data_IF_462041348403
#
_entry.id   IF_462041348403
#
_cell.length_a   1.000
_cell.length_b   1.000
_cell.length_c   1.000
_cell.angle_alpha   90.00
_cell.angle_beta   90.00
_cell.angle_gamma   90.00
#
_symmetry.space_group_name_H-M   'P 1'
#
loop_
_entity.id
_entity.type
_entity.pdbx_description
1 polymer ?
#
# COMPACT_ATOMS: atom_id res chain seq x y z
N UNK A 1 16.34 -4.67 1.42
CA UNK A 1 15.31 -3.73 0.27
C UNK A 1 16.39 -3.24 -0.66
N UNK A 2 16.23 -3.18 -1.91
CA UNK A 2 17.34 -3.26 -3.11
C UNK A 2 15.85 -1.94 -3.66
N UNK A 3 17.01 -0.92 -3.58
CA UNK A 3 16.03 0.06 -4.49
C UNK A 3 16.96 0.34 -6.03
N UNK A 4 15.45 0.48 -7.03
CA UNK A 4 15.93 0.60 -8.24
C UNK A 4 15.71 1.93 -8.69
N UNK A 5 15.75 2.21 -10.00
CA UNK A 5 16.16 3.78 -10.48
C UNK A 5 14.86 3.90 -11.71
N UNK A 6 14.07 4.90 -11.61
CA UNK A 6 13.29 5.12 -12.33
C UNK A 6 12.94 4.49 -13.35
N UNK A 7 14.24 4.80 -14.26
CA UNK A 7 14.11 3.57 -15.47
C UNK A 7 13.68 2.63 -15.76
N UNK A 8 14.75 1.89 -14.67
CA UNK A 8 14.77 0.12 -13.70
C UNK A 8 13.29 0.03 -13.77
N UNK A 9 12.50 0.54 -13.30
CA UNK A 9 11.50 0.35 -12.66
C UNK A 9 10.07 -0.37 -13.31
N UNK A 10 9.81 0.27 -14.90
CA UNK A 10 9.31 -1.07 -15.60
C UNK A 10 9.34 -2.04 -15.84
N UNK A 11 10.53 -2.41 -15.92
CA UNK A 11 11.12 -4.16 -16.20
C UNK A 11 10.93 -4.42 -15.12
N UNK A 12 11.39 -4.13 -13.69
CA UNK A 12 11.26 -4.58 -12.47
C UNK A 12 9.99 -4.97 -11.94
N UNK A 13 9.09 -4.23 -12.09
CA UNK A 13 7.34 -4.00 -12.15
C UNK A 13 6.73 -5.16 -13.28
N UNK A 14 7.31 -5.33 -14.30
CA UNK A 14 5.96 -5.76 -15.39
C UNK A 14 5.55 -5.80 -15.86
N UNK A 15 4.13 -6.88 -15.90
CA UNK A 15 3.22 -6.23 -16.12
C UNK A 15 2.12 -5.49 -14.86
N UNK A 16 2.35 -5.71 -13.75
CA UNK A 16 2.46 -4.53 -12.70
C UNK A 16 2.29 -3.15 -12.80
N UNK A 17 3.82 -2.87 -13.52
CA UNK A 17 4.28 -1.23 -13.93
C UNK A 17 2.97 -0.33 -14.09
N UNK A 18 1.69 -0.88 -14.56
CA UNK A 18 0.81 0.28 -15.36
C UNK A 18 0.42 0.28 -13.94
N UNK A 19 -0.38 -0.15 -13.02
CA UNK A 19 -1.04 -0.07 -11.65
C UNK A 19 0.19 0.81 -10.85
N UNK A 20 1.44 -0.06 -10.29
CA UNK A 20 1.85 1.01 -9.82
C UNK A 20 2.27 2.22 -9.71
N UNK A 21 2.93 2.71 -10.98
CA UNK A 21 2.79 3.66 -11.23
C UNK A 21 2.38 5.13 -11.01
N UNK A 22 0.59 4.37 -10.93
CA UNK A 22 -0.47 5.66 -10.66
C UNK A 22 -0.39 5.12 -9.36
N UNK A 23 -1.44 7.21 -8.72
CA UNK A 23 -1.74 7.15 -6.85
C UNK A 23 -2.92 6.42 -6.97
N UNK A 24 -2.94 4.69 -6.74
CA UNK A 24 -3.99 4.52 -6.36
C UNK A 24 -4.50 4.70 -4.71
N UNK A 25 -5.07 6.02 -4.99
CA UNK A 25 -5.59 6.56 -3.42
C UNK A 25 -7.09 5.49 -3.38
N UNK A 26 -7.16 5.29 -1.92
CA UNK A 26 -8.54 4.15 -1.45
C UNK A 26 -9.12 4.46 -0.11
N UNK A 27 -10.44 4.25 0.00
CA UNK A 27 -11.03 4.51 1.15
C UNK A 27 -11.85 3.42 1.65
N UNK A 28 -12.19 3.75 3.18
CA UNK A 28 -13.10 2.79 3.59
C UNK A 28 -14.18 2.65 3.88
N UNK A 29 -14.85 3.82 3.24
CA UNK A 29 -15.74 4.69 3.69
C UNK A 29 -17.38 3.82 3.29
N UNK A 30 -17.19 3.20 2.12
CA UNK A 30 -18.21 2.34 1.30
C UNK A 30 -18.38 1.06 2.02
N UNK A 31 -17.70 0.42 2.39
CA UNK A 31 -17.35 -0.68 3.50
C UNK A 31 -17.82 -0.30 4.54
N UNK A 32 -17.25 0.23 4.63
CA UNK A 32 -17.95 0.83 6.08
C UNK A 32 -19.60 0.61 6.74
N UNK A 33 -20.10 1.91 5.38
CA UNK A 33 -21.67 1.79 5.74
C UNK A 33 -21.75 0.66 5.48
N UNK A 34 -21.56 -0.28 4.04
CA UNK A 34 -22.47 -1.27 3.74
C UNK A 34 -22.22 -2.62 4.97
N UNK A 35 -21.42 -2.47 5.64
CA UNK A 35 -21.08 -3.31 6.30
C UNK A 35 -21.69 -3.84 8.08
N UNK A 36 -21.44 -2.28 8.08
CA UNK A 36 -21.44 -1.89 9.35
C UNK A 36 -20.13 -2.09 10.21
N UNK A 37 -19.02 -2.52 9.17
CA UNK A 37 -17.55 -2.91 9.61
C UNK A 37 -16.81 -1.29 10.64
N UNK A 38 -16.20 -2.06 11.57
CA UNK A 38 -15.68 -0.62 12.51
C UNK A 38 -14.15 -1.11 12.86
N UNK A 39 -12.71 -1.04 11.87
CA UNK A 39 -11.51 -1.52 11.72
C UNK A 39 -11.59 -1.12 13.85
N UNK A 40 -11.17 -2.44 14.56
CA UNK A 40 -10.15 -2.64 15.79
C UNK A 40 -8.85 -2.01 16.43
N UNK A 41 -8.12 -2.66 14.86
CA UNK A 41 -7.22 -3.20 14.31
C UNK A 41 -6.06 -1.55 14.68
N UNK A 42 -4.44 -1.48 14.84
CA UNK A 42 -4.05 -0.33 14.53
C UNK A 42 -4.54 0.30 12.39
N UNK A 43 -3.81 1.31 12.12
CA UNK A 43 -3.68 2.22 10.90
C UNK A 43 -2.75 1.15 10.22
N UNK A 44 -3.28 0.95 9.20
CA UNK A 44 -1.32 0.45 7.50
C UNK A 44 0.02 1.47 8.74
N UNK A 45 -0.69 2.88 8.45
CA UNK A 45 0.93 3.62 8.55
C UNK A 45 1.57 3.06 10.15
N UNK A 46 0.76 2.97 11.21
CA UNK A 46 1.04 2.13 12.29
C UNK A 46 1.82 0.84 12.31
N UNK A 47 1.15 -0.02 11.09
CA UNK A 47 1.79 -1.25 11.23
C UNK A 47 3.07 -1.29 10.51
N UNK A 48 3.26 -0.13 9.36
CA UNK A 48 4.71 -0.27 8.45
C UNK A 48 5.68 0.03 9.29
N UNK A 49 5.23 1.41 10.70
CA UNK A 49 6.14 1.59 11.36
C UNK A 49 6.93 0.78 12.19
N UNK A 50 5.64 0.05 12.68
CA UNK A 50 6.42 -0.93 13.67
C UNK A 50 7.25 -2.27 12.54
N UNK A 51 6.77 -2.67 11.33
CA UNK A 51 7.82 -3.51 10.79
C UNK A 51 9.24 -2.66 10.77
N UNK A 52 9.33 -1.19 10.20
CA UNK A 52 10.41 -0.79 10.17
C UNK A 52 11.37 -0.75 11.28
N UNK A 53 10.96 -0.46 12.73
CA UNK A 53 11.65 -0.33 13.53
C UNK A 53 11.69 -1.48 14.42
N UNK A 54 11.51 -2.77 13.94
CA UNK A 54 11.86 -4.37 14.91
C UNK A 54 13.73 -4.36 13.86
N UNK A 55 14.33 -4.74 14.37
CA UNK A 55 15.75 -4.47 13.99
C UNK A 55 15.73 -6.35 13.70
#
# INVERSE_FOLDING_TARGET
MTSVSADEAGAHFGWLAAFVSKDMSASSALTRERLGWNPDGPTLHADIRAMTAKP
#
